data_IF_532652710707
#
_entry.id   IF_532652710707
#
_cell.length_a   1.000
_cell.length_b   1.000
_cell.length_c   1.000
_cell.angle_alpha   90.00
_cell.angle_beta   90.00
_cell.angle_gamma   90.00
#
_symmetry.space_group_name_H-M   'P 1'
#
loop_
_entity.id
_entity.type
_entity.pdbx_description
1 polymer ?
#
# COMPACT_ATOMS: atom_id res chain seq x y z
N UNK A 1 21.67 -37.77 66.68
CA UNK A 1 20.99 -36.37 66.29
C UNK A 1 21.71 -35.80 64.69
N UNK A 2 20.39 -36.03 64.22
CA UNK A 2 20.60 -35.93 62.45
C UNK A 2 20.00 -34.50 62.34
N UNK A 3 21.39 -34.17 61.83
CA UNK A 3 20.71 -32.56 61.63
C UNK A 3 20.43 -32.80 60.13
N UNK A 4 19.06 -31.91 60.11
CA UNK A 4 18.36 -31.73 58.90
C UNK A 4 18.56 -30.31 58.56
N UNK A 5 18.77 -30.27 57.20
CA UNK A 5 19.22 -29.34 56.44
C UNK A 5 18.74 -28.74 55.61
N UNK A 6 17.21 -27.65 56.10
CA UNK A 6 16.34 -27.25 54.82
C UNK A 6 17.07 -26.15 54.35
N UNK A 7 17.03 -27.33 52.77
CA UNK A 7 17.39 -26.17 51.41
C UNK A 7 16.03 -25.17 51.40
N UNK A 8 16.26 -23.81 51.19
CA UNK A 8 15.40 -22.87 51.13
C UNK A 8 15.15 -22.90 49.71
N UNK A 9 14.83 -23.24 48.73
CA UNK A 9 14.58 -23.04 47.21
C UNK A 9 14.13 -21.66 47.01
N UNK A 10 14.67 -20.39 46.76
CA UNK A 10 14.30 -19.32 46.42
C UNK A 10 13.73 -19.44 45.16
N UNK A 11 12.54 -19.68 44.82
CA UNK A 11 11.73 -19.46 43.26
C UNK A 11 11.55 -18.12 43.37
N UNK A 12 12.47 -17.64 42.29
CA UNK A 12 13.10 -16.44 41.44
C UNK A 12 11.60 -16.66 40.50
N UNK A 13 10.35 -15.62 40.67
CA UNK A 13 9.42 -15.81 39.79
C UNK A 13 9.99 -14.80 39.03
N UNK A 14 10.76 -14.93 37.87
CA UNK A 14 10.61 -14.10 36.69
C UNK A 14 9.00 -13.77 36.25
N UNK A 15 8.74 -12.90 36.20
CA UNK A 15 7.36 -11.91 35.97
C UNK A 15 8.23 -12.11 34.08
N UNK A 16 7.06 -12.88 33.61
CA UNK A 16 6.73 -12.66 32.45
C UNK A 16 6.07 -12.13 32.09
N UNK A 17 6.46 -10.88 31.95
CA UNK A 17 5.59 -9.80 31.31
C UNK A 17 4.68 -10.61 30.16
N UNK A 18 3.78 -11.23 29.81
CA UNK A 18 3.24 -10.96 29.06
C UNK A 18 3.24 -9.96 27.98
N UNK A 19 3.47 -9.95 27.02
CA UNK A 19 3.41 -8.41 26.17
C UNK A 19 1.80 -8.32 25.78
N UNK A 20 1.47 -7.83 26.51
CA UNK A 20 -0.10 -7.38 26.35
C UNK A 20 0.13 -6.89 24.38
N UNK A 21 -0.65 -7.53 23.99
CA UNK A 21 -0.93 -7.06 22.37
C UNK A 21 -2.10 -6.24 22.62
N UNK A 22 -2.45 -5.31 23.37
CA UNK A 22 -2.93 -3.74 23.15
C UNK A 22 -2.54 -2.89 22.53
N UNK A 23 -2.58 -2.55 21.10
CA UNK A 23 -2.28 -1.39 20.15
C UNK A 23 -3.74 -0.31 20.15
N UNK A 24 -4.13 -0.06 21.18
CA UNK A 24 -5.46 0.99 21.24
C UNK A 24 -4.89 2.15 21.46
N UNK A 25 -3.68 2.33 21.55
CA UNK A 25 -2.78 3.68 22.11
C UNK A 25 -2.53 4.31 21.11
N UNK A 26 -1.83 2.94 20.28
CA UNK A 26 -1.08 3.56 18.82
C UNK A 26 -2.11 4.12 17.54
N UNK A 27 -3.27 3.11 17.76
CA UNK A 27 -4.43 3.77 16.93
C UNK A 27 -4.77 5.00 17.18
N UNK A 28 -5.39 5.01 19.01
CA UNK A 28 -5.69 6.44 18.59
C UNK A 28 -4.73 7.78 18.47
N UNK A 29 -3.35 7.73 18.34
CA UNK A 29 -2.42 8.34 18.10
C UNK A 29 -2.45 8.66 16.66
N UNK A 30 -2.74 7.28 15.87
CA UNK A 30 -2.39 7.37 14.54
C UNK A 30 -3.70 8.11 13.91
N UNK A 31 -4.75 7.36 14.50
CA UNK A 31 -6.04 7.60 13.78
C UNK A 31 -6.50 8.94 12.88
N UNK A 32 -5.93 9.96 13.77
CA UNK A 32 -6.16 11.22 13.30
C UNK A 32 -5.68 11.54 11.57
N UNK A 33 -4.29 10.79 11.75
CA UNK A 33 -3.95 11.26 10.23
C UNK A 33 -4.20 10.34 9.52
N UNK A 34 -5.03 9.29 9.62
CA UNK A 34 -5.42 8.39 8.29
C UNK A 34 -6.91 8.94 7.76
N UNK A 35 -7.37 8.89 6.91
CA UNK A 35 -8.20 9.58 5.89
C UNK A 35 -8.74 8.50 5.11
N UNK A 36 -10.57 8.63 4.76
CA UNK A 36 -10.94 7.64 4.15
C UNK A 36 -11.05 8.71 2.56
N UNK A 37 -11.02 8.55 1.55
CA UNK A 37 -11.00 9.20 -0.10
C UNK A 37 -12.17 8.32 -0.90
N UNK A 38 -13.20 9.17 -0.99
CA UNK A 38 -13.77 9.05 -2.01
C UNK A 38 -13.75 9.76 -2.91
N UNK A 39 -13.21 9.08 -4.60
CA UNK A 39 -13.66 9.52 -5.87
C UNK A 39 -15.07 9.62 -6.72
N UNK A 40 -15.05 10.36 -7.11
CA UNK A 40 -16.41 10.53 -8.24
C UNK A 40 -16.42 10.72 -9.91
N UNK A 41 -15.97 10.03 -10.59
CA UNK A 41 -16.03 10.02 -12.35
C UNK A 41 -17.47 9.64 -12.62
N UNK A 42 -17.16 10.92 -12.98
CA UNK A 42 -18.87 11.49 -14.64
C UNK A 42 -18.19 10.78 -15.73
N UNK A 43 -18.82 9.65 -15.55
CA UNK A 43 -19.24 8.54 -17.44
C UNK A 43 -19.90 9.32 -18.08
N UNK A 44 -19.59 10.05 -19.33
CA UNK A 44 -20.33 10.56 -19.87
C UNK A 44 -20.69 9.85 -21.01
N UNK A 45 -21.80 9.09 -21.19
CA UNK A 45 -22.69 8.19 -22.16
C UNK A 45 -22.47 8.95 -23.60
N UNK A 46 -21.37 8.74 -24.50
CA UNK A 46 -21.30 8.82 -25.69
C UNK A 46 -20.97 7.68 -26.41
N UNK A 47 -22.11 7.00 -27.19
CA UNK A 47 -22.58 6.08 -27.98
C UNK A 47 -21.17 5.38 -28.66
N UNK A 48 -20.08 5.25 -28.20
CA UNK A 48 -18.75 4.91 -28.66
C UNK A 48 -18.12 3.73 -27.66
N UNK A 49 -18.94 2.07 -28.26
CA UNK A 49 -18.12 1.58 -27.50
C UNK A 49 -16.62 1.22 -26.72
N UNK A 50 -16.64 1.66 -25.11
CA UNK A 50 -15.39 1.50 -24.59
C UNK A 50 -14.89 -0.04 -24.85
N UNK A 51 -14.06 -0.05 -25.97
CA UNK A 51 -13.17 -1.05 -26.40
C UNK A 51 -11.71 -0.51 -26.01
N UNK A 52 -10.97 -0.63 -24.84
CA UNK A 52 -10.15 -0.36 -24.45
C UNK A 52 -9.25 -0.94 -22.71
N UNK A 53 -10.46 -0.16 -21.98
CA UNK A 53 -10.04 -0.62 -20.53
C UNK A 53 -10.01 -2.36 -20.20
N UNK A 54 -9.07 -2.87 -19.65
CA UNK A 54 -8.71 -4.28 -19.24
C UNK A 54 -10.34 -4.66 -17.73
N UNK A 55 -10.92 -5.57 -19.17
CA UNK A 55 -12.26 -6.10 -18.19
C UNK A 55 -11.73 -6.44 -16.68
N UNK A 56 -10.24 -7.20 -17.07
CA UNK A 56 -10.07 -7.54 -15.81
C UNK A 56 -9.58 -6.93 -14.86
N UNK A 57 -8.95 -5.53 -14.56
CA UNK A 57 -8.76 -5.10 -13.43
C UNK A 57 -10.05 -4.26 -12.87
N UNK A 58 -11.42 -3.88 -13.26
CA UNK A 58 -12.79 -4.93 -12.64
C UNK A 58 -12.93 -6.26 -12.47
N UNK A 59 -12.53 -6.95 -12.58
CA UNK A 59 -13.18 -8.23 -11.95
C UNK A 59 -11.83 -8.46 -10.61
N UNK A 60 -10.46 -8.30 -10.92
CA UNK A 60 -9.91 -8.19 -9.98
C UNK A 60 -9.77 -7.64 -9.13
N UNK A 61 -10.42 -6.04 -8.79
CA UNK A 61 -10.43 -5.11 -7.26
C UNK A 61 -11.89 -5.62 -7.56
N UNK A 62 -12.88 -5.88 -8.27
CA UNK A 62 -14.37 -5.95 -7.86
C UNK A 62 -14.84 -4.98 -8.02
N UNK A 63 -15.00 -3.89 -8.54
CA UNK A 63 -15.64 -3.21 -9.06
C UNK A 63 -16.95 -3.58 -9.72
N UNK A 64 -18.20 -3.29 -9.79
CA UNK A 64 -19.31 -3.26 -10.26
C UNK A 64 -19.11 -2.83 -11.52
N UNK A 65 -19.11 -3.95 -13.24
CA UNK A 65 -19.20 -4.14 -13.73
C UNK A 65 -20.16 -2.82 -14.47
N UNK A 66 -20.58 -1.58 -14.73
CA UNK A 66 -21.45 -0.75 -15.58
C UNK A 66 -22.30 -1.81 -16.53
N UNK A 67 -23.26 -1.88 -16.07
CA UNK A 67 -24.15 -2.40 -16.84
C UNK A 67 -24.52 -1.41 -18.52
N UNK A 68 -23.97 -2.18 -19.70
CA UNK A 68 -23.77 -2.13 -20.70
C UNK A 68 -25.10 -0.87 -21.46
N UNK A 69 -25.88 -1.11 -20.71
CA UNK A 69 -27.43 -1.05 -21.62
C UNK A 69 -28.45 0.10 -21.19
N UNK A 70 -28.08 1.31 -21.30
CA UNK A 70 -29.16 2.57 -21.04
C UNK A 70 -28.68 3.73 -22.14
N UNK A 71 -29.68 3.51 -23.39
CA UNK A 71 -29.68 4.10 -24.70
C UNK A 71 -30.09 5.83 -24.46
N UNK A 72 -30.48 5.89 -22.97
CA UNK A 72 -30.51 7.19 -23.22
C UNK A 72 -29.94 8.28 -22.18
N UNK A 73 -28.27 8.19 -22.96
CA UNK A 73 -27.69 9.58 -22.97
C UNK A 73 -27.30 10.16 -21.26
N UNK A 74 -27.69 9.57 -19.75
CA UNK A 74 -27.57 9.96 -19.03
C UNK A 74 -26.12 9.58 -18.36
N UNK A 75 -25.75 11.18 -18.11
CA UNK A 75 -24.18 11.01 -17.35
C UNK A 75 -24.54 10.34 -16.03
N UNK A 76 -23.47 9.15 -15.92
CA UNK A 76 -23.78 7.85 -14.66
C UNK A 76 -22.56 8.49 -13.81
N UNK A 77 -22.52 8.52 -12.44
CA UNK A 77 -21.69 8.58 -11.28
C UNK A 77 -20.85 7.33 -10.81
N UNK A 78 -19.56 6.77 -11.67
CA UNK A 78 -19.07 5.90 -10.63
C UNK A 78 -17.96 6.48 -9.64
N UNK A 79 -18.25 5.67 -8.43
CA UNK A 79 -17.61 6.43 -7.08
C UNK A 79 -16.98 4.96 -6.93
N UNK A 80 -15.31 5.43 -6.63
CA UNK A 80 -14.55 4.65 -5.89
C UNK A 80 -13.95 4.93 -4.14
N UNK A 81 -14.01 3.84 -3.57
CA UNK A 81 -13.55 4.37 -1.93
C UNK A 81 -12.40 3.65 -1.58
N UNK A 82 -11.29 4.72 -0.98
CA UNK A 82 -10.28 3.78 -0.63
C UNK A 82 -9.90 4.74 0.79
N UNK A 83 -8.15 3.95 1.41
CA UNK A 83 -7.93 5.17 2.51
C UNK A 83 -6.65 5.88 1.67
N UNK A 84 -6.33 6.76 3.05
CA UNK A 84 -4.86 7.28 2.80
C UNK A 84 -4.51 7.68 4.21
N UNK A 85 -3.54 9.05 3.85
CA UNK A 85 -2.75 9.61 5.45
C UNK A 85 -1.78 10.67 5.17
N UNK A 86 -2.56 11.64 5.92
CA UNK A 86 -1.39 12.95 6.06
C UNK A 86 -0.11 12.56 6.01
N UNK A 87 0.56 13.10 5.07
CA UNK A 87 2.32 13.49 5.29
C UNK A 87 2.45 14.62 5.53
N UNK A 88 1.45 15.97 5.53
CA UNK A 88 2.10 17.35 5.70
C UNK A 88 0.99 17.98 6.24
N UNK A 89 1.77 18.78 7.64
CA UNK A 89 0.78 20.22 8.50
C UNK A 89 -0.09 20.75 7.68
N UNK A 90 0.31 20.79 6.00
CA UNK A 90 -0.42 22.12 5.47
C UNK A 90 -0.59 20.79 4.20
N UNK A 91 -1.46 19.68 4.73
CA UNK A 91 -2.10 19.06 4.16
C UNK A 91 -2.01 17.98 3.03
N UNK A 92 -0.53 17.92 2.91
CA UNK A 92 -0.50 16.82 1.44
C UNK A 92 -1.30 15.32 2.05
N UNK A 93 -1.39 14.73 1.43
CA UNK A 93 -2.47 13.42 1.52
C UNK A 93 -1.59 12.31 0.70
N UNK A 94 -0.97 11.13 1.17
CA UNK A 94 -0.89 9.81 -0.24
C UNK A 94 -1.70 9.12 -0.07
N UNK A 95 -1.96 8.50 -1.02
CA UNK A 95 -3.25 7.41 -1.53
C UNK A 95 -2.31 6.79 -2.90
N UNK A 96 -3.28 5.16 -3.07
CA UNK A 96 -2.99 4.79 -4.30
C UNK A 96 -3.72 5.74 -6.03
N UNK A 97 -2.65 5.71 -6.65
CA UNK A 97 -3.52 6.01 -8.01
C UNK A 97 -4.77 5.32 -8.31
N UNK A 98 -4.59 3.65 -7.98
CA UNK A 98 -5.92 3.20 -8.67
C UNK A 98 -7.24 3.86 -7.83
N UNK A 99 -7.11 4.35 -6.49
CA UNK A 99 -8.00 4.94 -5.81
C UNK A 99 -8.66 6.27 -6.57
N UNK A 100 -8.02 7.11 -6.96
CA UNK A 100 -7.98 8.72 -7.64
C UNK A 100 -8.35 8.60 -9.27
N UNK A 101 -7.95 7.26 -9.66
CA UNK A 101 -7.65 7.23 -11.06
C UNK A 101 -9.38 7.82 -11.89
N UNK A 102 -8.83 8.95 -13.17
CA UNK A 102 -9.64 9.54 -13.62
C UNK A 102 -10.70 10.24 -12.84
N UNK A 103 -10.44 10.76 -11.79
CA UNK A 103 -11.59 11.01 -10.85
C UNK A 103 -11.87 12.43 -11.34
N UNK A 104 -13.00 12.98 -11.31
CA UNK A 104 -13.57 14.39 -11.89
C UNK A 104 -13.55 14.90 -10.00
N UNK A 105 -13.90 14.33 -9.13
CA UNK A 105 -13.73 15.07 -7.70
C UNK A 105 -12.97 13.96 -6.82
N UNK A 106 -12.37 14.26 -5.51
CA UNK A 106 -12.27 13.69 -4.59
C UNK A 106 -12.18 14.53 -3.63
N UNK A 107 -13.03 13.51 -2.24
CA UNK A 107 -13.06 13.96 -1.48
C UNK A 107 -12.65 13.28 -0.38
N UNK A 108 -11.67 14.24 0.83
CA UNK A 108 -11.24 13.44 1.79
C UNK A 108 -12.21 13.73 3.22
N UNK A 109 -12.39 12.51 3.89
CA UNK A 109 -12.90 12.21 5.43
C UNK A 109 -11.84 12.25 6.20
N UNK A 110 -11.88 12.45 7.40
CA UNK A 110 -11.42 12.59 8.65
C UNK A 110 -11.97 11.42 9.61
N UNK A 111 -11.38 10.72 10.76
CA UNK A 111 -12.22 10.28 11.68
C UNK A 111 -13.39 11.23 12.73
N UNK A 112 -13.18 12.47 12.40
CA UNK A 112 -14.08 13.12 13.24
C UNK A 112 -14.76 13.65 12.16
N UNK A 113 -15.55 12.90 10.81
CA UNK A 113 -16.04 13.56 9.84
C UNK A 113 -15.91 15.07 9.52
N UNK A 114 -14.64 15.37 9.35
CA UNK A 114 -14.55 16.35 8.59
C UNK A 114 -14.07 15.86 7.18
N UNK A 115 -14.84 17.29 5.74
CA UNK A 115 -14.81 16.52 4.77
C UNK A 115 -13.90 17.59 4.48
N UNK A 116 -12.93 17.27 3.21
CA UNK A 116 -12.17 18.25 2.08
C UNK A 116 -12.41 18.14 0.95
N UNK A 117 -12.61 18.75 -0.39
CA UNK A 117 -12.31 18.61 -1.64
C UNK A 117 -10.57 18.93 -1.53
N UNK A 118 -10.09 17.49 -2.36
CA UNK A 118 -8.75 18.00 -2.21
C UNK A 118 -8.06 17.91 -4.08
N UNK A 119 -7.12 18.40 -4.04
CA UNK A 119 -6.93 18.76 -5.83
C UNK A 119 -5.67 17.15 -5.46
N UNK A 120 -5.80 16.72 -6.94
CA UNK A 120 -4.45 15.85 -7.26
C UNK A 120 -3.64 16.56 -7.97
N UNK A 121 -2.36 16.24 -6.96
CA UNK A 121 -1.09 17.70 -7.49
C UNK A 121 -0.65 16.62 -8.34
N UNK A 122 -0.24 15.35 -8.64
CA UNK A 122 0.38 14.30 -9.65
C UNK A 122 0.00 12.69 -9.04
N UNK A 123 0.40 12.00 -9.88
CA UNK A 123 -0.10 10.09 -10.13
C UNK A 123 0.95 10.18 -10.61
N UNK A 124 1.19 8.50 -10.27
CA UNK A 124 2.79 7.76 -11.02
C UNK A 124 1.61 6.24 -10.88
N UNK A 125 1.25 5.82 -12.11
CA UNK A 125 0.51 4.29 -12.17
C UNK A 125 1.47 3.15 -11.97
N UNK A 126 2.90 3.43 -12.06
CA UNK A 126 3.59 2.10 -12.49
C UNK A 126 4.17 1.65 -10.86
N UNK A 127 4.17 2.97 -9.80
CA UNK A 127 4.34 2.46 -8.39
C UNK A 127 3.45 2.64 -7.67
N UNK A 128 1.78 2.50 -8.51
CA UNK A 128 0.45 2.90 -7.73
C UNK A 128 0.26 4.06 -6.94
N UNK A 129 1.08 4.86 -7.02
CA UNK A 129 0.92 6.91 -5.62
C UNK A 129 0.71 7.59 -6.72
N UNK A 130 -0.62 8.05 -5.46
CA UNK A 130 -0.86 9.42 -5.82
C UNK A 130 -0.70 10.56 -4.95
N UNK A 131 -0.14 11.64 -5.06
CA UNK A 131 0.09 12.70 -4.08
C UNK A 131 -1.32 13.75 -4.12
N UNK A 132 -2.60 13.83 -3.37
CA UNK A 132 -3.43 15.13 -3.06
C UNK A 132 -2.77 15.74 -2.13
N UNK A 133 -3.43 16.91 -2.52
CA UNK A 133 -3.52 18.35 -1.62
C UNK A 133 -4.93 18.57 -1.21
N UNK A 134 -4.88 18.82 0.01
CA UNK A 134 -5.96 19.46 0.88
C UNK A 134 -5.78 21.17 1.06
N UNK A 135 -6.70 21.54 1.01
CA UNK A 135 -6.68 23.47 1.04
C UNK A 135 -7.01 23.78 2.33
N UNK A 136 -6.08 23.49 3.38
CA UNK A 136 -6.41 23.65 4.84
C UNK A 136 -5.32 23.16 5.59
N UNK A 137 -4.70 23.74 6.61
CA UNK A 137 -3.95 23.61 7.47
C UNK A 137 -3.99 23.23 9.08
N UNK A 138 -3.27 22.60 9.71
CA UNK A 138 -2.97 22.14 11.22
C UNK A 138 -3.58 20.57 11.23
N UNK A 139 -3.19 20.05 10.55
CA UNK A 139 -3.47 18.20 10.11
C UNK A 139 -2.34 17.99 11.09
N UNK A 140 -2.59 16.85 11.53
CA UNK A 140 -1.47 15.58 11.92
C UNK A 140 -0.61 15.14 11.27
N UNK A 141 0.80 14.82 10.76
CA UNK A 141 0.89 13.76 10.00
C UNK A 141 1.07 12.56 10.44
N UNK A 142 1.38 11.55 9.64
CA UNK A 142 1.88 10.50 10.19
C UNK A 142 3.20 10.90 10.51
N UNK A 143 4.11 9.40 11.58
CA UNK A 143 5.52 9.69 11.52
C UNK A 143 5.73 8.45 10.52
N UNK A 144 6.58 9.13 9.57
CA UNK A 144 7.47 8.46 8.72
C UNK A 144 8.38 7.14 8.69
N UNK A 145 8.19 6.05 8.74
CA UNK A 145 9.50 5.15 9.43
C UNK A 145 10.45 4.54 8.09
N UNK A 146 11.40 4.20 7.75
CA UNK A 146 12.06 3.34 7.51
C UNK A 146 11.73 1.40 6.25
N UNK A 147 11.20 1.74 5.34
CA UNK A 147 11.37 0.34 4.68
C UNK A 147 11.83 -0.77 4.68
N UNK A 148 13.34 0.28 4.37
CA UNK A 148 14.02 -0.74 4.24
C UNK A 148 15.21 -1.47 5.54
N UNK A 149 14.52 -0.93 6.65
CA UNK A 149 14.89 -1.76 7.65
C UNK A 149 14.31 -2.61 8.17
N UNK A 150 12.90 -2.75 7.31
CA UNK A 150 11.66 -4.21 7.64
C UNK A 150 12.63 -5.10 7.58
N UNK A 151 11.96 -6.02 8.16
CA UNK A 151 12.12 -7.43 8.60
C UNK A 151 11.23 -8.25 8.13
N UNK A 152 11.35 -9.63 7.60
CA UNK A 152 10.21 -10.46 7.68
C UNK A 152 9.89 -10.90 9.44
N UNK A 153 8.57 -11.12 9.82
CA UNK A 153 8.54 -11.29 11.44
C UNK A 153 8.25 -10.37 12.04
N UNK A 154 8.45 -8.83 11.43
CA UNK A 154 7.97 -7.88 12.55
C UNK A 154 6.42 -7.76 12.40
N UNK A 155 6.22 -7.03 13.25
CA UNK A 155 4.45 -7.36 13.62
C UNK A 155 4.40 -5.66 13.34
N UNK A 156 2.80 -5.33 12.23
CA UNK A 156 2.40 -4.94 11.71
C UNK A 156 1.04 -4.24 11.93
N UNK A 157 0.63 -3.04 11.70
CA UNK A 157 -0.81 -3.00 12.11
C UNK A 157 -1.12 -1.73 10.82
N UNK A 158 -2.44 -2.02 10.12
CA UNK A 158 -2.89 -1.91 9.00
C UNK A 158 -4.07 -1.16 9.19
N UNK A 159 -4.71 -0.03 8.90
CA UNK A 159 -5.30 1.64 9.70
C UNK A 159 -5.95 1.61 8.13
N UNK A 160 -7.31 1.13 7.74
CA UNK A 160 -8.00 1.87 7.07
C UNK A 160 -9.76 1.84 6.86
N UNK A 161 -10.01 2.38 5.82
CA UNK A 161 -11.53 2.22 5.59
C UNK A 161 -12.43 1.66 5.16
N UNK A 162 -12.47 0.68 4.96
CA UNK A 162 -13.04 -0.73 4.20
C UNK A 162 -14.58 -0.58 4.28
N UNK A 163 -14.76 -0.56 3.02
CA UNK A 163 -16.73 -0.99 2.80
C UNK A 163 -16.87 0.52 3.25
N UNK A 164 -16.54 1.41 3.25
CA UNK A 164 -17.02 2.72 4.06
C UNK A 164 -17.48 2.82 5.54
N UNK A 165 -17.07 1.49 6.33
CA UNK A 165 -17.06 1.78 8.01
C UNK A 165 -16.25 2.73 8.21
N UNK A 166 -16.34 3.18 9.72
CA UNK A 166 -15.64 3.82 10.12
C UNK A 166 -14.21 3.38 10.58
N UNK A 167 -13.02 3.30 10.14
CA UNK A 167 -11.99 2.47 10.46
C UNK A 167 -11.65 1.43 10.68
N UNK A 168 -11.24 0.79 10.39
CA UNK A 168 -10.91 -0.61 10.61
C UNK A 168 -9.16 -1.04 10.91
N UNK A 169 -8.91 -1.83 11.87
CA UNK A 169 -7.74 -2.08 12.31
C UNK A 169 -7.49 -3.44 12.58
N UNK A 170 -6.29 -4.18 11.61
CA UNK A 170 -5.72 -5.12 11.87
C UNK A 170 -4.75 -5.33 11.52
N UNK A 171 -3.92 -6.48 12.22
CA UNK A 171 -2.65 -6.58 13.08
C UNK A 171 -2.52 -8.34 11.84
N UNK A 172 -0.86 -8.35 11.62
CA UNK A 172 -0.30 -9.55 11.01
C UNK A 172 1.10 -9.15 11.29
N UNK A 173 1.74 -10.00 10.47
CA UNK A 173 3.25 -9.59 10.31
C UNK A 173 3.76 -9.39 8.75
N UNK A 174 5.07 -8.94 8.61
CA UNK A 174 5.43 -8.67 7.68
C UNK A 174 5.89 -10.59 6.76
N UNK A 175 5.30 -10.75 6.23
CA UNK A 175 5.27 -12.38 5.76
C UNK A 175 7.01 -12.62 4.70
N UNK A 176 7.00 -11.50 3.85
CA UNK A 176 8.25 -10.94 3.01
C UNK A 176 8.70 -9.84 2.31
N UNK A 177 9.44 -9.73 2.63
CA UNK A 177 9.99 -7.93 1.61
C UNK A 177 10.52 -8.25 0.14
N UNK A 178 10.64 -7.40 -0.71
CA UNK A 178 11.27 -7.22 -2.33
C UNK A 178 10.23 -8.17 -2.90
N UNK A 179 9.00 -8.04 -2.41
CA UNK A 179 7.66 -9.27 -3.62
C UNK A 179 7.69 -8.29 -4.87
N UNK A 180 8.15 -9.12 -5.94
CA UNK A 180 7.26 -8.44 -7.34
C UNK A 180 6.15 -9.43 -7.40
N UNK A 181 5.09 -8.33 -8.23
CA UNK A 181 3.71 -9.03 -8.64
C UNK A 181 3.74 -9.84 -9.73
N UNK A 182 3.39 -11.14 -9.52
CA UNK A 182 3.67 -12.01 -11.43
C UNK A 182 2.08 -11.78 -11.98
N UNK A 183 2.08 -10.70 -11.94
CA UNK A 183 0.44 -10.28 -12.99
C UNK A 183 0.94 -10.39 -14.57
N UNK A 184 2.50 -10.01 -14.27
CA UNK A 184 2.63 -9.70 -15.85
C UNK A 184 2.40 -9.08 -17.11
N UNK A 185 1.35 -7.90 -16.34
CA UNK A 185 1.42 -6.92 -17.37
C UNK A 185 1.96 -5.49 -16.77
N UNK A 186 2.97 -5.05 -15.81
CA UNK A 186 3.68 -4.55 -15.76
C UNK A 186 3.14 -3.29 -14.81
N UNK A 187 2.18 -3.47 -14.64
CA UNK A 187 1.76 -2.80 -12.76
C UNK A 187 2.84 -3.49 -11.63
N UNK A 188 3.21 -2.71 -11.11
CA UNK A 188 4.13 -3.44 -9.98
C UNK A 188 5.64 -4.48 -9.98
N UNK A 189 5.89 -4.29 -11.02
CA UNK A 189 7.44 -4.81 -11.67
C UNK A 189 8.20 -3.84 -11.29
N UNK A 190 7.98 -2.53 -10.72
CA UNK A 190 8.73 -1.14 -10.18
C UNK A 190 8.69 -1.31 -8.70
N UNK A 191 7.84 -1.89 -8.43
CA UNK A 191 8.29 -1.75 -6.63
C UNK A 191 8.25 -3.12 -6.06
N UNK A 192 9.04 -3.27 -4.75
CA UNK A 192 9.37 -4.03 -4.23
C UNK A 192 8.80 -4.63 -3.10
N UNK A 193 7.55 -4.95 -3.05
CA UNK A 193 6.67 -4.93 -2.58
C UNK A 193 6.43 -5.70 -0.94
N UNK A 194 6.35 -5.17 0.06
CA UNK A 194 6.29 -5.81 1.46
C UNK A 194 4.76 -6.48 1.86
N UNK A 195 5.19 -8.47 1.64
CA UNK A 195 4.22 -9.00 1.49
C UNK A 195 3.59 -9.25 3.68
N UNK A 196 2.24 -9.09 3.30
CA UNK A 196 1.66 -9.37 4.81
C UNK A 196 0.83 -10.28 4.49
N UNK A 197 0.50 -10.70 6.37
CA UNK A 197 -0.93 -11.56 6.47
C UNK A 197 -2.30 -10.65 7.38
N UNK A 198 -1.67 -9.37 7.36
CA UNK A 198 -2.78 -8.55 7.83
C UNK A 198 -3.89 -7.89 7.11
N UNK A 199 -4.99 -8.36 7.47
CA UNK A 199 -6.11 -8.30 6.89
C UNK A 199 -5.80 -7.08 5.74
N UNK A 200 -5.86 -7.07 4.72
CA UNK A 200 -6.19 -6.05 3.80
C UNK A 200 -7.45 -6.50 2.95
N UNK A 201 -8.21 -5.66 2.84
CA UNK A 201 -9.80 -5.55 2.36
C UNK A 201 -10.01 -4.38 1.61
N UNK A 202 -10.91 -4.45 0.54
CA UNK A 202 -11.18 -2.90 -0.68
C UNK A 202 -11.77 -2.15 0.52
N UNK A 203 -11.28 -0.66 0.01
CA UNK A 203 -10.97 0.46 1.24
C UNK A 203 -9.68 1.04 1.92
N UNK A 204 -8.99 -0.77 2.36
CA UNK A 204 -8.20 -0.57 3.15
C UNK A 204 -6.60 0.42 2.18
N UNK A 205 -6.90 0.27 0.55
CA UNK A 205 -6.04 0.33 -0.47
C UNK A 205 -5.69 2.46 -0.22
N UNK A 206 -4.53 2.35 -0.60
CA UNK A 206 -3.87 3.25 0.23
C UNK A 206 -3.94 4.14 1.40
N UNK A 207 -3.94 3.25 2.46
CA UNK A 207 -4.09 2.96 4.01
C UNK A 207 -2.80 3.31 3.95
N UNK A 208 -2.31 3.72 5.11
CA UNK A 208 -1.01 2.87 6.01
C UNK A 208 -0.60 1.50 6.71
N UNK A 209 0.77 1.33 6.45
CA UNK A 209 1.07 -0.20 7.18
C UNK A 209 1.91 0.60 8.26
N UNK A 210 1.54 0.44 9.34
CA UNK A 210 2.45 0.98 10.67
C UNK A 210 3.51 -0.43 11.15
N UNK A 211 4.52 0.07 11.67
CA UNK A 211 5.23 -0.86 12.81
C UNK A 211 4.42 -0.67 14.15
N UNK A 212 5.18 -1.49 15.02
CA UNK A 212 4.64 -1.35 16.13
C UNK A 212 4.92 0.06 17.06
N UNK A 213 6.14 0.83 16.76
CA UNK A 213 6.46 2.05 17.08
C UNK A 213 5.76 2.89 16.51
N UNK A 214 4.12 2.80 15.71
CA UNK A 214 3.36 4.19 14.95
C UNK A 214 4.32 4.61 13.87
N UNK A 215 4.71 4.51 13.39
CA UNK A 215 5.66 4.72 11.94
C UNK A 215 4.98 3.93 10.92
N UNK A 216 4.73 4.31 9.45
CA UNK A 216 4.35 4.19 8.60
C UNK A 216 5.29 3.79 7.85
N UNK A 217 5.61 2.24 7.62
CA UNK A 217 6.70 1.30 6.68
C UNK A 217 6.40 1.20 5.33
N UNK A 218 4.82 1.35 5.11
CA UNK A 218 4.01 1.14 3.90
C UNK A 218 2.77 1.60 3.58
N UNK A 219 2.38 1.62 2.32
CA UNK A 219 0.97 1.70 1.85
C UNK A 219 0.57 0.46 1.56
N UNK A 220 -0.87 -0.03 2.11
CA UNK A 220 -1.49 -1.02 1.45
C UNK A 220 -2.04 -0.90 0.00
N UNK A 221 -1.71 -1.37 -0.85
CA UNK A 221 -1.93 -1.23 -1.85
C UNK A 221 -2.85 -2.86 -2.86
N UNK A 222 -2.48 -3.88 -2.76
CA UNK A 222 -3.30 -4.60 -3.35
C UNK A 222 -3.50 -6.37 -2.76
N UNK A 223 -4.34 -6.99 -2.71
CA UNK A 223 -4.27 -8.62 -2.52
C UNK A 223 -4.09 -9.67 -3.67
N UNK A 224 -3.14 -10.93 -3.02
CA UNK A 224 -3.50 -11.91 -4.26
C UNK A 224 -4.83 -12.62 -3.49
N UNK A 225 -5.94 -12.84 -4.48
CA UNK A 225 -6.98 -13.10 -4.15
C UNK A 225 -7.95 -13.89 -4.80
N UNK A 226 -8.26 -14.38 -4.70
CA UNK A 226 -9.07 -15.89 -5.80
C UNK A 226 -10.73 -16.11 -5.06
N UNK A 227 -11.28 -15.58 -4.08
CA UNK A 227 -12.35 -14.98 -3.81
C UNK A 227 -12.54 -13.65 -3.70
N UNK A 228 -11.67 -12.67 -3.96
CA UNK A 228 -11.94 -11.34 -3.91
C UNK A 228 -11.76 -10.65 -2.48
N UNK A 229 -11.44 -11.13 -1.74
CA UNK A 229 -11.50 -11.71 -0.37
C UNK A 229 -9.70 -11.80 0.39
N UNK A 230 -9.63 -11.02 1.46
CA UNK A 230 -8.20 -11.09 2.16
C UNK A 230 -8.20 -12.86 1.98
N UNK A 231 -6.99 -13.29 1.43
CA UNK A 231 -6.30 -15.11 1.82
C UNK A 231 -5.50 -15.35 2.48
N UNK A 232 -4.86 -14.24 3.29
CA UNK A 232 -3.89 -14.08 4.13
C UNK A 232 -2.52 -13.56 2.76
N UNK A 233 -2.74 -12.94 2.04
CA UNK A 233 -1.44 -12.47 1.39
C UNK A 233 -2.05 -11.30 0.48
N UNK A 234 -1.39 -9.84 1.12
CA UNK A 234 -1.58 -8.96 0.67
C UNK A 234 -0.35 -8.36 0.50
N UNK A 235 -0.43 -6.93 -0.22
CA UNK A 235 0.61 -6.28 -0.94
C UNK A 235 1.26 -4.85 -0.34
N UNK A 236 2.19 -4.15 0.66
CA UNK A 236 2.04 -2.68 0.60
C UNK A 236 3.21 -2.39 -0.12
N UNK A 237 3.30 -1.47 -0.68
CA UNK A 237 4.18 -0.31 -1.18
C UNK A 237 4.92 -0.09 0.18
N UNK A 238 6.63 -0.06 -0.09
CA UNK A 238 7.69 0.25 1.13
C UNK A 238 7.25 2.20 0.84
N UNK A 239 7.48 2.54 2.24
CA UNK A 239 7.29 4.19 2.53
C UNK A 239 8.56 4.70 1.44
N UNK A 240 9.31 4.22 1.46
CA UNK A 240 10.64 5.21 1.36
C UNK A 240 10.54 5.63 -0.47
N UNK A 241 9.73 4.05 -1.22
CA UNK A 241 9.75 4.37 -2.45
C UNK A 241 8.22 5.44 -2.68
N UNK A 242 7.53 5.42 -2.10
CA UNK A 242 6.03 6.34 -1.94
C UNK A 242 6.04 7.28 -1.40
N UNK A 243 7.47 7.62 -0.79
CA UNK A 243 7.97 9.12 -0.23
C UNK A 243 8.98 9.62 -1.62
N UNK A 244 9.93 9.42 -1.84
CA UNK A 244 10.69 9.29 -3.38
C UNK A 244 9.73 10.15 -4.24
N UNK A 245 8.73 9.03 -5.17
CA UNK A 245 7.90 9.75 -5.30
C UNK A 245 6.87 10.65 -5.08
N UNK A 246 6.56 10.68 -4.36
CA UNK A 246 5.46 12.17 -3.48
C UNK A 246 6.40 13.50 -3.78
N UNK A 247 7.52 13.32 -3.26
CA UNK A 247 8.76 14.57 -3.37
C UNK A 247 8.66 14.97 -4.24
N UNK A 248 9.27 13.78 -5.51
CA UNK A 248 9.15 14.11 -6.98
C UNK A 248 8.04 15.07 -7.26
N UNK A 249 7.06 14.49 -7.71
CA UNK A 249 5.09 14.71 -7.80
C UNK A 249 5.46 16.20 -7.08
N UNK A 250 5.22 16.44 -5.90
CA UNK A 250 5.49 17.88 -5.53
C UNK A 250 6.46 18.97 -5.80
N UNK A 251 7.37 18.44 -6.15
CA UNK A 251 8.32 19.32 -6.32
C UNK A 251 8.46 19.27 -8.04
N UNK A 252 7.91 18.94 -8.80
CA UNK A 252 8.15 18.39 -10.54
C UNK A 252 6.78 18.34 -11.54
N UNK A 253 5.96 18.03 -10.51
CA UNK A 253 4.44 17.77 -10.63
C UNK A 253 4.14 16.19 -11.71
N UNK A 254 5.47 15.63 -11.42
CA UNK A 254 5.23 14.44 -12.38
C UNK A 254 6.65 13.29 -11.71
N UNK A 255 6.70 12.14 -11.68
CA UNK A 255 7.75 11.57 -11.30
C UNK A 255 8.33 10.70 -12.44
N UNK A 256 9.66 10.95 -12.79
CA UNK A 256 10.16 10.31 -13.77
C UNK A 256 11.14 9.10 -13.48
N UNK A 257 11.50 8.11 -14.09
CA UNK A 257 12.22 7.12 -13.97
C UNK A 257 13.34 7.46 -14.97
N UNK A 258 14.57 6.32 -14.98
CA UNK A 258 15.81 6.47 -15.64
C UNK A 258 15.67 4.98 -16.20
N UNK A 259 15.94 5.10 -17.63
CA UNK A 259 16.05 3.92 -18.96
C UNK A 259 17.00 3.39 -18.70
N UNK A 260 17.54 2.28 -18.08
CA UNK A 260 18.81 1.79 -17.93
C UNK A 260 19.09 1.12 -19.74
N UNK A 261 17.93 0.57 -20.65
CA UNK A 261 18.35 0.33 -21.74
C UNK A 261 18.53 -1.11 -21.98
N UNK A 262 18.46 -2.24 -20.78
CA UNK A 262 18.57 -3.76 -20.33
C UNK A 262 17.68 -4.44 -20.35
N UNK A 263 17.83 -5.60 -20.82
CA UNK A 263 17.22 -7.01 -20.28
C UNK A 263 17.25 -7.69 -19.23
N UNK A 264 16.74 -7.79 -18.10
CA UNK A 264 17.02 -8.39 -17.03
C UNK A 264 16.70 -9.48 -16.76
N UNK A 265 17.41 -10.14 -16.07
CA UNK A 265 16.18 -11.75 -15.39
C UNK A 265 17.58 -11.95 -14.28
N UNK A 266 16.77 -12.99 -13.78
CA UNK A 266 17.42 -13.85 -12.18
C UNK A 266 18.36 -14.61 -12.92
N UNK A 267 19.39 -15.22 -12.32
CA UNK A 267 20.54 -16.01 -12.09
C UNK A 267 20.01 -17.29 -11.83
N UNK A 268 19.98 -18.47 -12.73
CA UNK A 268 19.61 -19.87 -12.13
C UNK A 268 20.11 -20.13 -11.60
N UNK A 269 20.55 -21.82 -11.21
CA UNK A 269 21.30 -21.78 -10.24
C UNK A 269 22.15 -22.76 -11.15
N UNK A 270 21.33 -23.13 -12.39
CA UNK A 270 22.59 -24.10 -13.38
C UNK A 270 23.34 -23.10 -14.11
N UNK A 271 22.64 -21.75 -14.44
CA UNK A 271 23.74 -20.83 -14.61
C UNK A 271 24.92 -20.49 -13.84
N UNK A 272 24.50 -20.53 -12.43
CA UNK A 272 25.42 -19.98 -11.89
C UNK A 272 26.69 -20.81 -11.52
N UNK A 273 26.17 -22.09 -11.73
CA UNK A 273 26.99 -23.55 -11.49
C UNK A 273 27.96 -23.27 -12.72
N UNK A 274 27.50 -23.05 -13.83
CA UNK A 274 28.39 -22.94 -15.32
C UNK A 274 29.25 -21.68 -15.35
N UNK A 275 29.04 -20.72 -14.97
CA UNK A 275 29.60 -19.49 -14.46
C UNK A 275 30.25 -19.43 -13.27
N UNK A 276 30.99 -20.76 -12.67
CA UNK A 276 31.69 -21.10 -11.52
C UNK A 276 31.35 -20.44 -10.18
N UNK A 277 29.99 -19.58 -9.86
CA UNK A 277 29.33 -18.49 -9.24
C UNK A 277 29.07 -19.89 -7.92
N UNK A 278 29.16 -19.03 -6.20
CA UNK A 278 29.36 -19.89 -5.26
C UNK A 278 27.77 -19.98 -5.25
N UNK A 279 27.26 -19.31 -5.71
CA UNK A 279 25.16 -18.99 -5.30
C UNK A 279 24.84 -18.07 -6.27
N UNK A 280 23.39 -18.46 -6.85
CA UNK A 280 22.63 -17.62 -7.92
C UNK A 280 22.34 -16.46 -7.33
N UNK A 281 23.14 -15.50 -7.36
CA UNK A 281 22.57 -14.27 -7.05
C UNK A 281 23.30 -13.43 -7.94
N UNK A 282 22.44 -11.76 -8.06
CA UNK A 282 22.42 -10.81 -8.64
C UNK A 282 21.69 -11.16 -10.17
N UNK A 283 21.72 -10.08 -11.08
CA UNK A 283 20.83 -9.45 -12.09
C UNK A 283 21.65 -10.48 -13.37
N UNK A 284 20.96 -11.14 -14.03
CA UNK A 284 21.71 -11.57 -15.53
C UNK A 284 20.97 -10.45 -16.85
N UNK A 285 22.26 -9.59 -16.96
CA UNK A 285 21.41 -8.77 -17.94
C UNK A 285 21.74 -9.87 -19.63
N UNK A 286 20.54 -9.92 -20.37
CA UNK A 286 20.05 -10.91 -21.30
C UNK A 286 20.22 -10.26 -22.54
N UNK A 287 20.08 -8.79 -22.80
CA UNK A 287 20.38 -8.24 -23.85
C UNK A 287 20.22 -6.74 -23.12
N UNK A 288 21.16 -5.81 -24.30
CA UNK A 288 21.22 -4.21 -24.04
C UNK A 288 20.70 -3.66 -25.47
N UNK A 289 19.45 -2.87 -24.89
CA UNK A 289 18.85 -2.13 -26.50
C UNK A 289 19.54 -1.59 -26.92
N UNK A 290 19.83 -1.32 -28.11
CA UNK A 290 20.76 -0.50 -29.07
C UNK A 290 20.26 1.32 -28.54
N UNK A 291 21.11 2.07 -28.17
CA UNK A 291 20.57 3.45 -28.10
C UNK A 291 19.87 3.57 -26.31
N UNK A 292 20.19 2.34 -26.02
CA UNK A 292 19.57 2.12 -24.18
C UNK A 292 21.06 3.58 -23.44
N UNK A 293 20.72 3.55 -22.38
CA UNK A 293 21.48 4.36 -21.67
C UNK A 293 23.25 4.15 -21.14
#
# INVERSE_FOLDING_TARGET
MKKILLGLFAFLFLNLQAHDFDFSDLVKQQSDSVVNIESTRIIKSSGRSMRGFPEELFREFGFPMPDMEDPRGQEREAKSTGSGFVISKDGYVITNYHVVQDADEVIVRFLDRREFKAEIVGTDELSDIALLKIKSNGFAPVVVGDSDQVEQGDGVIAIGSPYNFDFSVTFGIISATGRGTTSGQGIGDYVPYLQTDAAVNRGNSGGPLFNLDGEVIGINSQIYSRSGGNEGLAFAIPINVAMEVAEQIKTEGKFSRGYLGVQGGEVSSDLATALGMKKPIGALVRAVVKDGA
#
